data_IF_776235027203
#
_entry.id   IF_776235027203
#
_cell.length_a   1.000
_cell.length_b   1.000
_cell.length_c   1.000
_cell.angle_alpha   90.00
_cell.angle_beta   90.00
_cell.angle_gamma   90.00
#
_symmetry.space_group_name_H-M   'P 1'
#
loop_
_entity.id
_entity.type
_entity.pdbx_description
1 polymer ?
#
# COMPACT_ATOMS: atom_id res chain seq x y z
N UNK A 1 24.49 -22.25 -15.54
CA UNK A 1 24.33 -22.10 -13.95
C UNK A 1 23.31 -21.60 -13.39
N UNK A 2 23.05 -22.30 -12.08
CA UNK A 2 21.76 -21.73 -11.40
C UNK A 2 21.66 -20.30 -10.44
N UNK A 3 21.09 -19.25 -11.20
CA UNK A 3 20.90 -17.70 -10.98
C UNK A 3 20.35 -18.37 -9.27
N UNK A 4 21.66 -17.00 -8.95
CA UNK A 4 21.65 -16.94 -6.73
C UNK A 4 20.37 -15.79 -7.29
N UNK A 5 19.05 -16.08 -7.26
CA UNK A 5 18.38 -15.13 -7.04
C UNK A 5 17.09 -16.19 -6.22
N UNK A 6 16.65 -15.03 -5.34
CA UNK A 6 16.01 -15.11 -3.92
C UNK A 6 15.55 -13.69 -3.01
N UNK A 7 14.70 -13.85 -2.11
CA UNK A 7 14.94 -12.49 -1.46
C UNK A 7 15.84 -12.17 -0.23
N UNK A 8 16.56 -10.98 -0.83
CA UNK A 8 17.80 -10.63 0.20
C UNK A 8 16.75 -9.43 0.91
N UNK A 9 17.20 -9.56 2.02
CA UNK A 9 16.98 -8.62 3.35
C UNK A 9 18.34 -8.15 4.29
N UNK A 10 18.19 -6.62 4.01
CA UNK A 10 19.38 -6.11 4.95
C UNK A 10 18.53 -4.86 5.92
N UNK A 11 19.94 -4.95 7.04
CA UNK A 11 19.32 -4.17 8.53
C UNK A 11 20.69 -3.60 8.72
N UNK A 12 20.67 -2.69 9.70
CA UNK A 12 22.20 -1.84 9.88
C UNK A 12 22.79 -2.77 11.11
N UNK A 13 22.19 -3.56 11.96
CA UNK A 13 22.80 -3.88 13.22
C UNK A 13 22.02 -5.39 13.95
N UNK A 14 22.15 -5.71 14.53
CA UNK A 14 21.35 -7.13 15.36
C UNK A 14 20.00 -6.39 15.84
N UNK A 15 19.57 -5.59 16.38
CA UNK A 15 18.52 -4.39 16.29
C UNK A 15 17.78 -5.04 15.48
N UNK A 16 18.03 -4.43 13.71
CA UNK A 16 17.18 -4.67 13.02
C UNK A 16 17.12 -6.13 12.23
N UNK A 17 17.77 -7.48 12.96
CA UNK A 17 17.98 -8.68 12.34
C UNK A 17 16.88 -9.29 13.01
N UNK A 18 16.11 -9.32 13.86
CA UNK A 18 14.60 -10.21 13.78
C UNK A 18 13.79 -9.67 12.96
N UNK A 19 13.31 -8.34 12.76
CA UNK A 19 12.50 -7.58 11.66
C UNK A 19 13.10 -8.17 10.24
N UNK A 20 14.09 -8.05 10.07
CA UNK A 20 14.77 -8.59 8.73
C UNK A 20 14.44 -10.44 8.53
N UNK A 21 14.60 -11.36 9.80
CA UNK A 21 14.45 -12.16 9.15
C UNK A 21 12.49 -12.73 9.22
N UNK A 22 12.17 -12.17 9.43
CA UNK A 22 10.44 -12.30 9.96
C UNK A 22 10.40 -12.20 8.82
N UNK A 23 10.68 -10.71 7.99
CA UNK A 23 10.42 -10.60 6.61
C UNK A 23 10.89 -11.53 5.51
N UNK A 24 12.01 -12.06 5.79
CA UNK A 24 12.49 -12.97 4.70
C UNK A 24 11.79 -13.78 4.96
N UNK A 25 11.57 -14.63 6.08
CA UNK A 25 10.51 -15.59 6.01
C UNK A 25 9.28 -15.45 5.81
N UNK A 26 8.53 -14.75 5.52
CA UNK A 26 7.01 -14.31 5.20
C UNK A 26 7.62 -14.48 3.60
N UNK A 27 8.39 -13.77 2.82
CA UNK A 27 8.58 -13.18 1.35
C UNK A 27 9.02 -14.50 0.77
N UNK A 28 10.28 -15.20 1.29
CA UNK A 28 10.85 -16.27 0.64
C UNK A 28 9.62 -17.45 0.63
N UNK A 29 8.64 -17.63 1.84
CA UNK A 29 7.80 -18.59 1.11
C UNK A 29 7.07 -18.27 -0.10
N UNK A 30 6.98 -17.46 -0.47
CA UNK A 30 6.49 -16.96 -1.77
C UNK A 30 7.44 -16.93 -3.24
N UNK A 31 8.30 -16.34 -3.02
CA UNK A 31 9.62 -16.26 -3.80
C UNK A 31 9.68 -17.83 -4.83
N UNK A 32 9.90 -17.42 -5.83
CA UNK A 32 10.91 -18.38 -7.01
C UNK A 32 11.94 -18.94 -6.58
N UNK A 33 12.61 -17.81 -6.46
CA UNK A 33 14.34 -18.36 -5.63
C UNK A 33 14.11 -18.40 -4.56
N UNK A 34 15.46 -19.18 -4.08
CA UNK A 34 15.38 -19.67 -2.81
C UNK A 34 16.83 -19.67 -2.31
N UNK A 35 17.92 -18.26 -2.79
CA UNK A 35 18.86 -18.25 -2.22
C UNK A 35 18.39 -16.86 -0.91
N UNK A 36 17.78 -17.11 -0.34
CA UNK A 36 17.36 -16.52 0.99
C UNK A 36 18.23 -15.76 2.31
N UNK A 37 18.18 -14.84 2.16
CA UNK A 37 19.56 -13.97 2.99
C UNK A 37 19.40 -13.00 3.86
N UNK A 38 19.72 -13.00 5.14
CA UNK A 38 19.96 -11.39 5.73
C UNK A 38 21.06 -11.06 6.04
N UNK A 39 21.50 -10.08 5.67
CA UNK A 39 22.81 -9.52 5.87
C UNK A 39 22.79 -8.08 6.38
N UNK A 40 23.61 -7.65 7.00
CA UNK A 40 24.45 -6.22 7.48
C UNK A 40 24.78 -5.57 5.80
N UNK A 41 23.97 -4.11 6.14
CA UNK A 41 24.59 -3.41 5.57
C UNK A 41 24.70 -1.78 6.19
N UNK A 42 26.14 -1.67 6.19
CA UNK A 42 25.79 0.08 6.94
C UNK A 42 26.41 1.22 5.55
N UNK A 43 26.62 0.97 4.69
CA UNK A 43 26.91 1.92 3.10
C UNK A 43 25.56 2.10 2.15
N UNK A 44 24.41 1.96 3.07
CA UNK A 44 23.16 1.65 2.54
C UNK A 44 22.44 3.32 3.01
N UNK A 45 22.07 4.26 2.30
CA UNK A 45 21.71 5.89 3.34
C UNK A 45 20.42 5.36 3.66
N UNK A 46 19.66 4.97 3.29
CA UNK A 46 18.05 4.12 3.56
C UNK A 46 18.18 3.01 4.42
N UNK A 47 19.30 2.65 5.04
CA UNK A 47 19.42 1.71 6.22
C UNK A 47 20.10 2.58 8.04
N UNK A 48 21.31 3.30 6.99
CA UNK A 48 22.33 3.84 7.85
C UNK A 48 21.68 5.24 8.49
N UNK A 49 20.45 5.89 7.85
CA UNK A 49 20.30 7.28 8.38
C UNK A 49 19.46 7.91 9.12
N UNK A 50 17.85 6.81 8.64
CA UNK A 50 16.74 6.55 9.81
C UNK A 50 16.99 6.32 10.93
N UNK A 51 16.72 7.28 12.04
CA UNK A 51 16.74 6.96 13.45
C UNK A 51 15.52 5.72 14.02
N UNK A 52 14.77 5.34 12.93
CA UNK A 52 14.01 3.97 12.77
C UNK A 52 14.69 3.06 13.01
N UNK A 53 14.25 1.77 13.39
CA UNK A 53 14.28 0.56 12.73
C UNK A 53 14.25 0.53 11.69
N UNK A 54 15.18 0.35 10.71
CA UNK A 54 15.02 0.06 9.12
C UNK A 54 15.07 -1.32 8.75
N UNK A 55 14.61 -1.83 7.45
CA UNK A 55 14.88 -3.32 7.05
C UNK A 55 14.77 -3.13 5.28
N UNK A 56 15.72 -3.41 4.84
CA UNK A 56 15.49 -2.83 3.43
C UNK A 56 15.35 -4.35 2.52
N UNK A 57 14.37 -4.61 1.31
CA UNK A 57 14.14 -5.91 1.11
C UNK A 57 14.38 -5.84 -0.52
N UNK A 58 15.40 -6.54 -1.24
CA UNK A 58 15.25 -6.96 -2.46
C UNK A 58 14.31 -8.18 -2.33
N UNK A 59 13.33 -8.10 -3.00
CA UNK A 59 12.20 -9.03 -3.19
C UNK A 59 12.71 -10.49 -4.27
N UNK A 60 13.68 -10.21 -5.41
CA UNK A 60 13.90 -10.81 -6.23
C UNK A 60 14.69 -9.77 -7.49
N UNK A 61 15.68 -10.81 -8.33
CA UNK A 61 16.08 -10.32 -9.28
C UNK A 61 15.49 -10.12 -10.50
N UNK A 62 15.82 -8.79 -11.18
CA UNK A 62 14.71 -8.26 -12.59
C UNK A 62 15.47 -8.61 -13.42
N UNK A 63 16.73 -8.87 -13.49
CA UNK A 63 17.68 -9.16 -14.55
C UNK A 63 17.62 -10.71 -15.31
N UNK A 64 16.92 -11.57 -14.56
CA UNK A 64 16.23 -12.61 -14.87
C UNK A 64 14.30 -12.48 -15.07
N UNK A 65 13.86 -13.55 -16.65
CA UNK A 65 13.30 -13.86 -17.31
C UNK A 65 11.55 -13.89 -16.09
N UNK A 66 12.48 -14.82 -15.50
CA UNK A 66 11.54 -15.42 -14.18
C UNK A 66 11.53 -14.43 -12.99
N UNK A 67 12.72 -13.71 -12.76
CA UNK A 67 12.40 -12.89 -11.47
C UNK A 67 11.91 -11.76 -11.87
N UNK A 68 11.82 -10.94 -12.91
CA UNK A 68 10.99 -9.78 -13.21
C UNK A 68 9.58 -10.17 -13.67
N UNK A 69 9.22 -11.37 -14.55
CA UNK A 69 7.94 -11.57 -14.60
C UNK A 69 7.37 -11.80 -13.17
N UNK A 70 7.89 -12.60 -12.34
CA UNK A 70 6.76 -13.03 -10.66
C UNK A 70 7.03 -11.86 -10.07
N UNK A 71 7.85 -10.76 -10.09
CA UNK A 71 7.94 -9.25 -9.70
C UNK A 71 6.42 -8.65 -10.11
N UNK A 72 6.76 -9.17 -11.59
CA UNK A 72 5.34 -8.12 -11.88
C UNK A 72 3.88 -8.59 -11.55
N UNK A 73 4.15 -9.86 -11.88
CA UNK A 73 2.53 -10.86 -11.55
C UNK A 73 2.26 -10.70 -10.08
N UNK A 74 3.67 -10.76 -9.13
CA UNK A 74 2.82 -10.73 -7.79
C UNK A 74 3.13 -10.00 -6.93
N UNK A 75 3.14 -8.52 -7.65
CA UNK A 75 3.19 -7.36 -6.88
C UNK A 75 2.68 -6.84 -5.40
N UNK A 76 1.24 -7.64 -5.35
CA UNK A 76 0.03 -7.20 -3.99
C UNK A 76 0.24 -8.78 -3.82
N UNK A 77 1.00 -9.49 -3.58
CA UNK A 77 1.34 -10.95 -2.45
C UNK A 77 2.58 -10.41 -1.95
N UNK A 78 3.76 -9.69 -2.52
CA UNK A 78 4.79 -9.27 -2.13
C UNK A 78 4.79 -8.26 -1.04
N UNK A 79 3.40 -7.65 -1.24
CA UNK A 79 2.92 -6.40 -0.76
C UNK A 79 2.80 -6.98 1.04
N UNK A 80 1.31 -7.99 0.70
CA UNK A 80 1.12 -8.73 1.73
C UNK A 80 1.95 -9.87 2.18
N UNK A 81 3.33 -10.75 1.61
CA UNK A 81 4.17 -11.74 2.29
C UNK A 81 4.90 -9.93 3.27
N UNK A 82 5.18 -9.10 2.88
CA UNK A 82 6.22 -8.07 3.91
C UNK A 82 5.41 -7.70 4.71
N UNK A 83 4.39 -7.30 4.58
CA UNK A 83 3.32 -7.00 5.65
C UNK A 83 3.33 -7.96 6.90
N UNK A 84 3.04 -8.89 6.41
CA UNK A 84 3.19 -10.22 6.81
C UNK A 84 4.26 -10.87 8.18
N UNK A 85 5.27 -10.51 7.46
CA UNK A 85 6.51 -10.35 8.22
C UNK A 85 6.26 -9.38 9.18
N UNK A 86 5.99 -7.89 9.17
CA UNK A 86 6.16 -7.33 9.87
C UNK A 86 5.49 -7.48 11.00
N UNK A 87 3.93 -7.53 10.53
CA UNK A 87 3.09 -7.98 11.89
C UNK A 87 3.47 -9.25 12.61
N UNK A 88 4.40 -10.26 12.26
CA UNK A 88 5.17 -11.62 12.71
C UNK A 88 5.94 -11.13 13.99
N UNK A 89 6.93 -9.66 13.53
CA UNK A 89 8.06 -9.33 14.20
C UNK A 89 7.41 -8.01 15.14
N UNK A 90 5.97 -7.71 14.96
CA UNK A 90 5.26 -6.70 16.34
C UNK A 90 4.82 -7.59 17.17
N UNK A 91 4.56 -8.75 16.88
CA UNK A 91 3.41 -9.75 17.81
C UNK A 91 2.00 -9.67 17.79
N UNK A 92 1.49 -9.20 16.00
CA UNK A 92 0.64 -8.66 15.93
C UNK A 92 -0.27 -9.30 14.70
N UNK A 93 -1.96 -9.78 14.84
CA UNK A 93 -2.44 -10.10 14.19
C UNK A 93 -2.29 -9.68 12.56
N UNK A 94 -2.01 -10.24 11.64
CA UNK A 94 -2.14 -9.66 10.15
C UNK A 94 -4.00 -10.05 10.37
N UNK A 95 -3.96 -8.88 9.44
CA UNK A 95 -5.59 -8.95 9.18
C UNK A 95 -5.45 -8.75 7.00
N UNK A 96 -5.24 -9.44 6.71
CA UNK A 96 -6.40 -9.25 5.27
C UNK A 96 -7.36 -8.36 5.38
N UNK A 97 -7.31 -7.74 4.12
CA UNK A 97 -8.71 -6.92 3.59
C UNK A 97 -9.05 -7.89 2.70
N UNK A 98 -9.30 -9.20 3.12
CA UNK A 98 -10.06 -10.29 2.28
C UNK A 98 -11.90 -9.80 2.73
N UNK A 99 -12.55 -9.37 1.66
CA UNK A 99 -13.75 -8.82 1.78
C UNK A 99 -14.03 -9.96 2.84
N UNK A 100 -14.95 -9.62 3.62
CA UNK A 100 -15.16 -9.80 5.19
C UNK A 100 -15.93 -10.73 5.41
N UNK A 101 -15.79 -11.60 5.80
CA UNK A 101 -16.58 -12.86 6.61
C UNK A 101 -16.78 -12.46 8.38
N UNK A 102 -17.74 -10.93 8.58
CA UNK A 102 -17.89 -11.02 9.64
C UNK A 102 -19.32 -11.11 9.66
N UNK A 103 -19.99 -12.42 9.43
CA UNK A 103 -21.52 -12.87 9.76
C UNK A 103 -21.92 -12.17 10.87
N UNK A 104 -22.70 -10.99 11.04
CA UNK A 104 -23.90 -10.57 11.63
C UNK A 104 -24.39 -9.14 10.75
N UNK A 105 -24.84 -9.12 9.57
CA UNK A 105 -26.48 -8.46 9.11
C UNK A 105 -26.25 -8.09 7.82
N UNK A 106 -26.98 -9.20 7.31
CA UNK A 106 -27.64 -8.61 5.98
C UNK A 106 -27.89 -7.32 5.60
N UNK A 107 -27.29 -6.66 4.66
CA UNK A 107 -27.48 -5.22 4.23
C UNK A 107 -26.66 -5.40 2.40
N UNK A 108 -27.19 -5.86 1.58
CA UNK A 108 -27.11 -5.75 0.03
C UNK A 108 -26.36 -4.93 -0.12
N UNK A 109 -24.78 -4.83 0.28
CA UNK A 109 -24.08 -3.28 -0.26
C UNK A 109 -22.90 -4.17 -0.92
N UNK A 110 -22.58 -4.19 -2.52
CA UNK A 110 -21.85 -5.03 -3.17
C UNK A 110 -20.51 -3.68 -2.78
N UNK A 111 -19.17 -4.85 -2.32
CA UNK A 111 -18.15 -4.30 -2.19
C UNK A 111 -17.69 -3.08 -3.18
N UNK A 112 -17.76 -2.10 -2.21
CA UNK A 112 -17.02 -0.86 -3.61
C UNK A 112 -15.57 -1.44 -3.97
N UNK A 113 -15.54 -1.08 -5.35
CA UNK A 113 -14.42 -1.19 -6.18
C UNK A 113 -13.95 0.27 -5.79
N UNK A 114 -12.52 -0.11 -5.04
CA UNK A 114 -11.67 1.45 -5.16
C UNK A 114 -10.77 1.81 -6.60
N UNK A 115 -10.91 2.81 -7.03
CA UNK A 115 -10.29 3.92 -8.25
C UNK A 115 -9.27 4.91 -7.81
N UNK A 116 -8.71 5.46 -8.77
CA UNK A 116 -7.91 6.61 -8.87
C UNK A 116 -9.02 7.63 -10.19
N UNK A 117 -9.12 8.60 -9.36
CA UNK A 117 -9.20 10.05 -10.26
C UNK A 117 -8.22 11.23 -10.00
N UNK A 118 -7.93 11.53 -11.36
CA UNK A 118 -7.15 12.79 -11.26
C UNK A 118 -8.23 14.34 -11.23
N UNK A 119 -7.84 15.45 -10.49
CA UNK A 119 -8.29 16.40 -10.73
C UNK A 119 -7.99 17.44 -11.55
N UNK A 120 -8.96 17.57 -12.24
CA UNK A 120 -9.83 18.27 -13.66
C UNK A 120 -9.54 20.35 -13.56
N UNK A 121 -10.46 20.30 -12.26
CA UNK A 121 -10.62 21.97 -11.66
C UNK A 121 -9.14 22.76 -11.77
N UNK A 122 -9.23 23.96 -12.06
CA UNK A 122 -7.95 24.62 -12.66
C UNK A 122 -7.30 25.56 -11.20
N UNK A 123 -8.66 25.41 -10.22
CA UNK A 123 -8.88 25.98 -9.10
C UNK A 123 -8.63 24.55 -8.04
N UNK A 124 -8.10 23.63 -8.04
CA UNK A 124 -7.95 22.08 -7.47
C UNK A 124 -9.85 21.99 -6.86
N UNK A 125 -9.90 21.06 -6.03
CA UNK A 125 -11.18 20.59 -5.16
C UNK A 125 -10.52 20.72 -3.32
N UNK A 126 -11.95 21.25 -3.05
CA UNK A 126 -11.88 21.10 -1.31
C UNK A 126 -11.83 19.71 -0.84
N UNK A 127 -11.19 19.61 -0.17
CA UNK A 127 -11.43 18.52 0.95
C UNK A 127 -12.41 18.78 2.23
N UNK A 128 -14.00 17.82 2.23
CA UNK A 128 -14.68 18.30 3.68
C UNK A 128 -14.83 17.14 4.22
N UNK A 129 -15.41 17.24 5.40
CA UNK A 129 -15.51 16.18 6.74
C UNK A 129 -16.27 15.11 6.67
N UNK A 130 -17.37 15.79 5.54
CA UNK A 130 -18.42 14.72 4.86
C UNK A 130 -18.75 14.79 3.98
N UNK A 131 -19.61 14.32 2.80
CA UNK A 131 -19.92 13.91 1.49
C UNK A 131 -21.22 15.14 1.18
N UNK A 132 -20.60 16.23 1.48
CA UNK A 132 -21.46 17.76 0.66
C UNK A 132 -21.08 18.80 1.29
N UNK A 133 -21.67 20.13 0.59
CA UNK A 133 -20.77 21.29 0.80
C UNK A 133 -21.20 21.41 2.09
N UNK A 134 -22.27 21.04 2.50
CA UNK A 134 -22.74 21.46 3.93
C UNK A 134 -21.76 20.96 5.34
N UNK A 135 -20.51 20.31 4.63
CA UNK A 135 -19.54 19.96 6.08
C UNK A 135 -18.49 21.11 5.54
N UNK A 136 -17.82 21.18 6.85
CA UNK A 136 -16.94 22.08 6.88
C UNK A 136 -15.56 21.79 5.68
N UNK A 137 -15.15 22.72 5.59
CA UNK A 137 -13.38 22.13 4.59
C UNK A 137 -12.17 22.10 5.11
N UNK A 138 -11.81 20.57 5.23
CA UNK A 138 -10.51 20.34 5.85
C UNK A 138 -9.31 19.99 5.38
N UNK A 139 -9.20 21.11 4.02
CA UNK A 139 -8.22 21.18 2.92
C UNK A 139 -8.80 21.38 1.70
N UNK A 140 -7.59 21.27 0.40
CA UNK A 140 -7.50 21.28 -0.43
C UNK A 140 -6.97 19.99 -1.72
N UNK A 141 -6.77 19.67 -2.43
CA UNK A 141 -6.36 19.17 -3.20
C UNK A 141 -6.07 19.93 -4.40
N UNK A 142 -5.07 19.56 -5.23
CA UNK A 142 -4.56 20.59 -6.40
C UNK A 142 -4.47 19.90 -7.48
N UNK A 143 -4.94 20.93 -8.94
CA UNK A 143 -5.36 20.58 -10.02
C UNK A 143 -4.46 19.58 -10.52
N UNK A 144 -4.47 18.18 -11.27
CA UNK A 144 -3.64 17.32 -11.62
C UNK A 144 -3.31 16.12 -10.83
N UNK A 145 -3.44 16.32 -9.54
CA UNK A 145 -3.31 15.49 -8.67
C UNK A 145 -4.09 13.80 -8.84
N UNK A 146 -3.45 12.61 -8.70
CA UNK A 146 -3.89 12.04 -8.46
C UNK A 146 -4.69 11.07 -6.90
N UNK A 147 -5.85 10.60 -7.18
CA UNK A 147 -6.14 10.29 -5.37
C UNK A 147 -7.06 9.26 -5.76
N UNK A 148 -6.76 8.32 -4.82
CA UNK A 148 -7.86 6.85 -4.81
C UNK A 148 -9.49 7.09 -3.63
N UNK A 149 -9.56 6.44 -4.45
CA UNK A 149 -11.46 7.09 -4.36
C UNK A 149 -11.82 5.52 -3.06
N UNK A 150 -12.18 5.32 -2.29
CA UNK A 150 -12.45 4.48 -1.14
C UNK A 150 -14.17 3.64 -1.16
N UNK A 151 -15.04 4.84 -1.57
CA UNK A 151 -16.10 4.98 -0.84
C UNK A 151 -16.76 6.44 -1.56
N UNK A 152 -17.85 5.72 -2.02
CA UNK A 152 -18.75 7.16 -3.20
C UNK A 152 -19.91 7.31 -2.04
N UNK A 153 -20.76 8.61 -1.92
CA UNK A 153 -22.29 8.78 -1.54
C UNK A 153 -22.28 10.39 -2.11
N UNK A 154 -24.19 10.38 -2.50
CA UNK A 154 -24.82 11.29 -2.58
C UNK A 154 -24.27 12.30 -1.54
N UNK A 155 -24.64 13.64 -2.21
CA UNK A 155 -24.87 14.72 -1.34
C UNK A 155 -24.79 16.22 -1.75
N UNK A 156 -25.01 17.05 -1.14
CA UNK A 156 -25.27 18.24 -1.97
C UNK A 156 -24.15 18.91 -2.41
N UNK A 157 -24.08 20.11 -3.11
CA UNK A 157 -23.26 20.60 -4.23
C UNK A 157 -22.36 19.68 -4.82
N UNK A 158 -22.62 18.68 -4.84
CA UNK A 158 -22.14 17.52 -6.66
C UNK A 158 -23.09 16.08 -6.76
N UNK A 159 -23.21 16.00 -7.77
CA UNK A 159 -23.68 14.46 -8.06
C UNK A 159 -23.19 13.93 -7.40
N UNK A 160 -21.97 13.26 -7.17
CA UNK A 160 -21.22 12.43 -6.45
C UNK A 160 -20.05 13.13 -5.56
N UNK A 161 -19.15 12.42 -4.08
CA UNK A 161 -18.73 12.64 -3.32
C UNK A 161 -17.78 11.44 -2.73
N UNK A 162 -16.47 11.83 -3.32
CA UNK A 162 -15.66 10.44 -3.42
C UNK A 162 -14.93 10.72 -1.84
N UNK A 163 -14.42 9.71 -1.19
CA UNK A 163 -13.77 9.63 -0.21
C UNK A 163 -12.45 9.06 -0.23
N UNK A 164 -11.31 9.72 0.43
CA UNK A 164 -10.26 9.87 -0.24
C UNK A 164 -9.89 8.65 0.48
N UNK A 165 -8.81 7.88 0.17
CA UNK A 165 -8.10 6.85 0.91
C UNK A 165 -7.38 7.11 1.85
N UNK A 166 -6.83 8.39 2.04
CA UNK A 166 -5.51 9.08 3.06
C UNK A 166 -6.37 9.11 4.37
N UNK A 167 -7.82 9.41 4.25
CA UNK A 167 -8.45 9.96 5.60
C UNK A 167 -8.68 11.17 5.63
N UNK A 168 -8.36 12.14 4.51
CA UNK A 168 -8.33 13.35 4.81
C UNK A 168 -9.95 14.02 5.04
N UNK A 169 -10.92 13.08 3.81
CA UNK A 169 -12.22 13.33 3.91
C UNK A 169 -12.78 13.16 2.52
N UNK A 170 -13.48 14.15 2.32
CA UNK A 170 -14.37 13.83 0.88
C UNK A 170 -14.13 14.94 -0.22
N UNK A 171 -14.55 14.69 -1.26
CA UNK A 171 -13.78 15.41 -2.54
C UNK A 171 -14.97 15.15 -3.37
N UNK A 172 -15.34 16.24 -4.20
CA UNK A 172 -16.76 16.28 -5.34
C UNK A 172 -15.86 15.70 -6.26
N UNK A 173 -16.99 14.58 -6.75
CA UNK A 173 -16.18 14.32 -7.90
C UNK A 173 -16.50 14.54 -9.22
N UNK A 174 -17.36 15.04 -9.49
CA UNK A 174 -17.70 16.47 -10.70
C UNK A 174 -16.39 17.23 -11.21
N UNK A 175 -15.57 17.47 -10.40
CA UNK A 175 -14.10 18.29 -10.85
C UNK A 175 -13.14 17.19 -10.99
N UNK A 176 -13.64 15.61 -11.59
CA UNK A 176 -12.55 14.78 -11.49
C UNK A 176 -12.90 13.83 -12.64
N UNK A 177 -11.10 13.23 -12.98
CA UNK A 177 -11.61 12.17 -14.35
C UNK A 177 -10.96 10.53 -13.75
N UNK A 178 -11.51 9.74 -13.94
CA UNK A 178 -11.66 8.42 -13.44
C UNK A 178 -10.29 8.07 -14.63
N UNK A 179 -9.17 7.72 -13.96
CA UNK A 179 -7.83 7.33 -14.42
C UNK A 179 -7.72 5.67 -14.40
N UNK A 180 -8.33 5.11 -13.55
CA UNK A 180 -7.87 3.90 -13.16
C UNK A 180 -9.31 2.88 -12.47
#
# INVERSE_FOLDING_TARGET
MASDFGTRVFCLNSNGRKAAEAVKSALGAISPGKDDSVSYKTDLYEINVPKALTVYVECEFHDTVTGSDWIRKNTVAIGEAICKGMCNYFDVKYKTDSAGSDSSKAGSDKAFRRYIVRITSSNGVNIRKGPGTNYDVNGAVPKGGAYTIVDEKSGAGAAKWGKLKSGAGWIALDYTEKIR
#
